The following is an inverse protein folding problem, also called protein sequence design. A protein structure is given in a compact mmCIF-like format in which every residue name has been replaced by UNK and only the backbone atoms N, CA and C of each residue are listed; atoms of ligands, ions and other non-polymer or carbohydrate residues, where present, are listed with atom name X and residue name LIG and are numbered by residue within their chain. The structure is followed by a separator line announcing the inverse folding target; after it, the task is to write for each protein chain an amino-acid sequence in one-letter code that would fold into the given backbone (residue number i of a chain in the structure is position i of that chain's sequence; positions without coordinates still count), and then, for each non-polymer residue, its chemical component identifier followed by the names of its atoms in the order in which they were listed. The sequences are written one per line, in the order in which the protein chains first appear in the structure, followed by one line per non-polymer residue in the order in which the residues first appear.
data_IF_707088009228
#
_entry.id   IF_707088009228
#
_cell.length_a   1.000
_cell.length_b   1.000
_cell.length_c   1.000
_cell.angle_alpha   90.00
_cell.angle_beta   90.00
_cell.angle_gamma   90.00
#
_symmetry.space_group_name_H-M   'P 1'
#
loop_
_entity.id
_entity.type
_entity.pdbx_description
1 polymer ?
#
# COMPACT_ATOMS: atom_id res chain seq x y z
N UNK A 1 -7.27 -20.68 -20.13
CA UNK A 1 -8.43 -20.21 -19.41
C UNK A 1 -7.68 -18.85 -19.34
N UNK A 2 -8.73 -17.51 -19.90
CA UNK A 2 -8.53 -16.85 -19.72
C UNK A 2 -8.78 -16.01 -18.24
N UNK A 3 -8.05 -15.75 -18.00
CA UNK A 3 -8.02 -14.83 -16.30
C UNK A 3 -9.47 -13.33 -16.23
N UNK A 4 -10.53 -13.69 -15.27
CA UNK A 4 -11.25 -12.82 -15.52
C UNK A 4 -10.42 -11.72 -14.70
N UNK A 5 -10.41 -10.72 -14.81
CA UNK A 5 -9.79 -9.06 -14.52
C UNK A 5 -10.25 -8.09 -14.76
N UNK A 6 -10.21 -7.06 -13.50
CA UNK A 6 -10.07 -5.73 -14.11
C UNK A 6 -8.62 -4.91 -14.00
N UNK A 7 -8.46 -4.00 -14.65
CA UNK A 7 -7.51 -3.32 -14.41
C UNK A 7 -7.94 -1.34 -14.21
N UNK A 8 -7.42 -1.10 -13.32
CA UNK A 8 -7.66 0.71 -13.16
C UNK A 8 -5.95 1.29 -12.76
N UNK A 9 -5.96 2.65 -14.10
CA UNK A 9 -5.34 3.47 -14.05
C UNK A 9 -5.11 4.60 -12.68
N UNK A 10 -4.17 4.05 -11.74
CA UNK A 10 -4.00 5.12 -10.49
C UNK A 10 -2.57 6.16 -10.84
N UNK A 11 -2.60 7.46 -11.66
CA UNK A 11 -1.73 8.23 -12.10
C UNK A 11 -0.63 7.37 -12.64
N UNK A 12 0.56 6.95 -12.59
CA UNK A 12 1.44 6.28 -12.64
C UNK A 12 1.62 4.38 -12.90
N UNK A 13 0.72 4.03 -11.65
CA UNK A 13 0.65 2.86 -11.34
C UNK A 13 -0.35 2.42 -12.07
N UNK A 14 -0.82 0.76 -12.42
CA UNK A 14 -1.25 0.06 -12.88
C UNK A 14 -2.27 -1.09 -11.72
N UNK A 15 -3.55 -0.74 -11.15
CA UNK A 15 -3.97 -1.93 -10.31
C UNK A 15 -4.85 -2.97 -10.82
N UNK A 16 -4.35 -4.44 -11.22
CA UNK A 16 -5.37 -5.39 -11.94
C UNK A 16 -5.75 -6.41 -10.42
N UNK A 17 -6.87 -6.79 -10.64
CA UNK A 17 -7.39 -7.37 -9.87
C UNK A 17 -8.25 -8.63 -10.64
N UNK A 18 -7.95 -9.76 -10.15
CA UNK A 18 -8.05 -10.85 -10.71
C UNK A 18 -9.15 -11.59 -9.67
N UNK A 19 -10.31 -12.61 -10.65
CA UNK A 19 -11.43 -13.26 -9.61
C UNK A 19 -10.77 -14.40 -9.33
N UNK A 20 -10.84 -14.37 -8.15
CA UNK A 20 -10.63 -15.69 -7.00
C UNK A 20 -11.94 -16.21 -6.63
N UNK A 21 -12.07 -17.34 -6.40
CA UNK A 21 -13.24 -17.58 -5.41
C UNK A 21 -13.33 -17.50 -4.39
N UNK A 22 -12.06 -17.95 -3.55
CA UNK A 22 -11.52 -17.48 -2.34
C UNK A 22 -10.43 -16.26 -2.25
N UNK A 23 -10.70 -15.59 -1.23
CA UNK A 23 -9.55 -14.15 -1.10
C UNK A 23 -8.97 -14.15 0.25
N UNK A 24 -8.18 -13.37 0.21
CA UNK A 24 -8.09 -12.60 2.09
C UNK A 24 -7.62 -11.54 1.42
N UNK A 25 -8.08 -9.97 2.21
CA UNK A 25 -7.59 -8.94 2.06
C UNK A 25 -6.25 -8.21 2.14
N UNK A 26 -5.75 -7.10 1.39
CA UNK A 26 -4.94 -6.30 0.88
C UNK A 26 -5.17 -5.40 1.78
N UNK A 27 -3.65 -5.23 2.02
CA UNK A 27 -3.46 -3.41 2.23
C UNK A 27 -2.65 -2.97 1.05
N UNK A 28 -3.26 -1.33 0.65
CA UNK A 28 -2.58 -0.69 -0.01
C UNK A 28 -3.00 0.64 -0.12
N UNK A 29 -1.55 1.61 -0.34
CA UNK A 29 -1.69 3.16 -0.12
C UNK A 29 -2.07 3.74 -1.31
N UNK A 30 -2.51 4.25 -1.71
CA UNK A 30 -2.48 5.14 -3.30
C UNK A 30 -2.29 6.99 -2.50
N UNK A 31 -1.06 7.33 -3.40
CA UNK A 31 -0.24 8.57 -2.80
C UNK A 31 -2.05 9.77 -3.45
N UNK A 32 -2.17 10.75 -2.76
CA UNK A 32 -2.45 12.15 -3.15
C UNK A 32 -1.60 13.16 -3.25
N UNK A 33 -2.10 14.48 -3.85
CA UNK A 33 -1.54 15.35 -3.54
C UNK A 33 -1.36 15.74 -2.28
N UNK A 34 -0.37 16.33 -1.82
CA UNK A 34 0.11 16.72 -0.26
C UNK A 34 -0.88 17.61 0.66
N UNK A 35 -1.59 18.37 -0.64
CA UNK A 35 -2.70 19.29 0.30
C UNK A 35 -3.93 18.96 0.23
N UNK A 36 -4.20 17.56 -0.28
CA UNK A 36 -5.46 17.03 -0.71
C UNK A 36 -6.65 16.36 0.39
N UNK A 37 -5.98 16.13 1.57
CA UNK A 37 -6.13 15.20 2.67
C UNK A 37 -7.98 15.98 3.00
N UNK A 38 -8.15 16.84 3.16
CA UNK A 38 -9.74 17.35 3.89
C UNK A 38 -10.54 17.16 2.72
N UNK A 39 -10.02 17.53 1.00
CA UNK A 39 -10.77 17.19 0.10
C UNK A 39 -11.12 15.51 -0.25
N UNK A 40 -9.69 14.68 -0.18
CA UNK A 40 -10.25 13.42 -0.53
C UNK A 40 -11.44 12.90 0.78
N UNK A 41 -10.95 13.24 1.88
CA UNK A 41 -11.69 12.69 2.51
C UNK A 41 -13.72 12.91 2.61
N UNK A 42 -13.58 13.94 1.92
CA UNK A 42 -15.18 14.94 1.32
C UNK A 42 -15.50 13.80 0.89
N UNK A 43 -14.47 13.60 -0.27
CA UNK A 43 -14.80 12.81 -1.81
C UNK A 43 -15.25 11.58 -1.38
N UNK A 44 -14.74 11.04 -0.52
CA UNK A 44 -14.91 9.45 -0.17
C UNK A 44 -16.13 9.17 1.02
N UNK A 45 -16.23 10.18 1.49
CA UNK A 45 -17.72 10.24 2.32
C UNK A 45 -18.59 9.96 1.64
N UNK A 46 -19.23 11.25 0.68
CA UNK A 46 -20.08 10.78 -0.29
C UNK A 46 -19.77 9.51 -0.97
N UNK A 47 -19.12 8.47 -0.99
CA UNK A 47 -19.45 7.17 -1.67
C UNK A 47 -19.32 5.93 -1.11
N UNK A 48 -18.71 6.20 0.09
CA UNK A 48 -18.01 4.99 1.06
C UNK A 48 -17.90 5.32 2.74
N UNK A 49 -18.32 4.43 3.33
CA UNK A 49 -17.96 4.55 5.04
C UNK A 49 -15.85 4.58 5.38
N UNK A 50 -15.91 5.65 6.29
CA UNK A 50 -14.26 5.74 6.00
C UNK A 50 -13.80 4.55 7.58
N UNK A 51 -12.71 4.18 7.51
CA UNK A 51 -12.02 3.80 8.93
C UNK A 51 -11.63 4.26 9.71
N UNK A 52 -11.98 4.26 10.99
CA UNK A 52 -11.86 5.56 12.21
C UNK A 52 -11.15 4.83 12.99
N UNK A 53 -10.06 5.20 13.61
CA UNK A 53 -9.60 4.82 15.35
C UNK A 53 -9.63 6.01 16.15
N UNK A 54 -10.46 5.50 17.79
CA UNK A 54 -10.65 6.83 18.08
C UNK A 54 -11.31 8.26 18.21
N UNK A 55 -12.95 7.86 17.47
CA UNK A 55 -12.78 9.09 16.41
C UNK A 55 -12.29 9.71 15.18
N UNK A 56 -11.22 9.42 15.08
CA UNK A 56 -9.67 10.17 13.87
C UNK A 56 -10.24 9.64 12.67
N UNK A 57 -10.74 10.48 11.98
CA UNK A 57 -11.22 10.18 10.37
C UNK A 57 -9.97 10.05 9.18
N UNK A 58 -9.10 10.88 9.88
CA UNK A 58 -7.71 11.43 9.02
C UNK A 58 -6.52 11.64 10.11
N UNK A 59 -5.63 9.76 10.18
CA UNK A 59 -4.66 9.88 10.91
C UNK A 59 -3.23 10.90 9.94
N UNK A 60 -2.67 11.46 11.31
CA UNK A 60 -1.55 11.91 11.23
C UNK A 60 -0.40 11.45 11.56
N UNK A 61 0.11 10.89 10.50
CA UNK A 61 1.92 10.34 10.87
C UNK A 61 2.96 10.77 10.89
N UNK A 62 2.93 11.83 12.22
CA UNK A 62 4.03 13.17 12.07
C UNK A 62 5.40 12.53 11.60
N UNK A 63 5.76 11.42 12.05
CA UNK A 63 7.14 10.75 11.95
C UNK A 63 7.27 10.66 10.53
N UNK A 64 6.26 10.44 9.68
CA UNK A 64 6.64 10.22 8.10
C UNK A 64 5.94 11.80 7.25
N UNK A 65 5.81 12.27 7.95
CA UNK A 65 5.29 14.11 7.37
C UNK A 65 4.18 13.68 6.23
N UNK A 66 3.00 12.84 7.03
CA UNK A 66 1.97 12.14 6.45
C UNK A 66 0.39 11.94 7.10
N UNK A 67 -0.75 12.51 6.04
CA UNK A 67 -1.87 12.01 6.05
C UNK A 67 -2.70 10.98 6.00
N UNK A 68 -3.55 10.45 6.26
CA UNK A 68 -4.21 9.09 5.71
C UNK A 68 -5.68 8.85 5.70
N UNK A 69 -5.93 8.64 5.04
CA UNK A 69 -7.32 7.92 5.03
C UNK A 69 -7.72 6.45 4.54
N UNK A 70 -8.62 5.99 5.68
CA UNK A 70 -9.00 4.45 4.99
C UNK A 70 -10.14 4.17 4.94
N UNK A 71 -10.52 3.09 4.43
CA UNK A 71 -11.56 2.85 3.81
C UNK A 71 -11.32 1.14 3.43
N UNK A 72 -12.72 0.58 3.21
CA UNK A 72 -12.65 -1.32 2.42
C UNK A 72 -13.43 -0.75 1.28
N UNK A 73 -12.45 -1.42 0.40
CA UNK A 73 -13.41 -1.85 -0.90
C UNK A 73 -14.13 -2.94 -0.55
N UNK A 74 -15.11 -3.73 -2.07
CA UNK A 74 -16.05 -4.52 -1.48
C UNK A 74 -15.12 -6.00 -1.04
N UNK A 75 -13.96 -6.29 -1.19
CA UNK A 75 -13.50 -7.55 -1.03
C UNK A 75 -12.75 -6.78 0.46
N UNK A 76 -12.76 -6.25 1.38
CA UNK A 76 -12.42 -5.86 2.59
C UNK A 76 -10.96 -5.38 2.62
N UNK A 77 -10.46 -4.54 1.47
CA UNK A 77 -9.30 -4.83 1.53
C UNK A 77 -9.06 -2.96 2.32
N UNK A 78 -8.18 -3.14 2.38
CA UNK A 78 -7.60 -2.25 3.57
C UNK A 78 -6.88 -1.09 2.73
N UNK A 79 -8.02 -0.30 2.37
CA UNK A 79 -7.22 0.66 0.79
C UNK A 79 -7.13 2.38 2.23
N UNK A 80 -5.78 2.57 1.09
CA UNK A 80 -5.43 4.18 1.80
C UNK A 80 -5.42 5.26 1.07
N UNK A 81 -5.74 6.32 1.29
CA UNK A 81 -5.66 7.77 0.44
C UNK A 81 -4.32 8.52 1.53
N UNK A 82 -2.99 8.24 0.84
CA UNK A 82 -2.01 8.93 1.72
C UNK A 82 -1.18 10.38 1.20
N UNK A 83 -1.14 11.55 1.52
CA UNK A 83 -1.14 12.91 1.42
C UNK A 83 0.21 13.03 1.96
N UNK A 84 1.58 12.41 1.42
CA UNK A 84 2.76 12.55 1.79
C UNK A 84 3.13 14.25 1.63
N UNK A 85 3.78 15.36 2.40
CA UNK A 85 3.85 16.06 2.82
C UNK A 85 5.20 16.68 1.80
N UNK A 86 5.85 15.51 2.24
CA UNK A 86 7.29 16.04 1.21
C UNK A 86 7.74 15.76 -0.34
N UNK A 87 6.58 14.90 -0.66
CA UNK A 87 6.69 14.90 -2.31
C UNK A 87 6.55 16.58 -3.13
N UNK A 88 5.54 17.86 -1.98
CA UNK A 88 5.46 19.31 -2.29
C UNK A 88 4.80 19.43 -3.81
N UNK A 89 3.83 18.32 -3.95
CA UNK A 89 3.08 18.46 -5.07
C UNK A 89 1.69 18.72 -5.12
N UNK A 90 1.38 19.91 -4.26
CA UNK A 90 0.73 20.19 -4.11
C UNK A 90 -0.41 20.98 -5.36
N UNK A 91 -1.72 20.22 -5.48
CA UNK A 91 -2.78 20.67 -6.19
C UNK A 91 -3.89 21.59 -6.18
N UNK A 92 -4.05 22.25 -7.19
CA UNK A 92 -5.35 23.52 -6.74
C UNK A 92 -6.58 23.25 -7.37
N UNK A 93 -6.57 22.27 -8.14
CA UNK A 93 -8.34 22.05 -8.46
C UNK A 93 -8.65 21.06 -7.30
N UNK A 94 -10.27 20.99 -7.88
CA UNK A 94 -10.87 20.08 -7.02
C UNK A 94 -10.89 18.64 -6.48
N UNK A 95 -10.53 17.73 -5.53
CA UNK A 95 -10.26 16.69 -5.37
C UNK A 95 -10.83 15.52 -6.45
N UNK A 96 -10.46 15.04 -7.17
CA UNK A 96 -11.46 13.73 -7.87
C UNK A 96 -10.33 12.52 -8.58
N UNK A 97 -11.07 11.42 -8.91
CA UNK A 97 -10.19 10.32 -9.38
C UNK A 97 -9.06 10.62 -10.45
N UNK A 98 -8.73 11.71 -10.78
CA UNK A 98 -7.66 11.82 -11.35
C UNK A 98 -6.04 12.19 -11.03
N UNK A 99 -6.55 12.85 -9.32
CA UNK A 99 -5.57 12.63 -8.45
C UNK A 99 -5.24 11.79 -7.61
N UNK A 100 -5.47 10.41 -8.12
CA UNK A 100 -4.77 9.22 -7.91
C UNK A 100 -3.27 9.05 -8.22
N UNK A 101 -2.20 9.08 -7.62
CA UNK A 101 -1.06 9.70 -8.41
C UNK A 101 -0.20 7.94 -8.85
N UNK A 102 -0.21 7.29 -7.69
CA UNK A 102 0.55 5.73 -7.42
C UNK A 102 0.06 5.00 -6.42
N UNK A 103 0.27 3.70 -6.79
CA UNK A 103 0.34 2.97 -5.36
C UNK A 103 1.89 3.23 -4.94
N UNK A 104 1.48 3.74 -3.38
CA UNK A 104 2.71 4.52 -2.82
C UNK A 104 2.97 3.11 -1.72
N UNK A 105 2.46 2.28 -1.69
CA UNK A 105 2.45 1.19 -0.26
C UNK A 105 1.87 -0.19 -0.81
N UNK A 106 2.37 -1.28 -0.20
CA UNK A 106 1.88 -2.46 -0.51
C UNK A 106 2.32 -3.09 0.88
N UNK A 107 1.36 -3.87 1.23
CA UNK A 107 1.03 -4.86 2.59
C UNK A 107 1.99 -5.96 2.46
N UNK A 108 2.99 -6.15 2.75
CA UNK A 108 3.80 -7.86 3.20
C UNK A 108 3.69 -8.62 4.20
N UNK A 109 2.81 -9.07 4.70
CA UNK A 109 2.71 -9.92 5.72
C UNK A 109 3.72 -10.99 5.95
N UNK A 110 4.53 -11.02 7.11
CA UNK A 110 5.05 -12.27 6.72
C UNK A 110 5.52 -12.96 8.89
N UNK A 111 6.26 -14.06 8.52
CA UNK A 111 6.54 -14.30 9.54
C UNK A 111 7.74 -14.01 10.33
N UNK A 112 8.84 -13.88 9.07
CA UNK A 112 10.17 -13.40 8.96
C UNK A 112 10.34 -12.28 8.05
N UNK A 113 10.30 -10.99 8.96
CA UNK A 113 10.99 -9.76 8.13
C UNK A 113 11.95 -9.39 8.23
N UNK A 114 13.22 -9.94 8.67
CA UNK A 114 14.40 -10.04 8.14
C UNK A 114 14.75 -10.67 6.74
N UNK A 115 14.47 -12.16 6.55
CA UNK A 115 14.35 -12.71 5.00
C UNK A 115 13.75 -11.83 4.57
N UNK A 116 12.70 -11.43 4.30
CA UNK A 116 12.06 -10.63 3.08
C UNK A 116 12.70 -9.34 3.05
N UNK A 117 12.87 -8.64 3.69
CA UNK A 117 13.90 -7.26 3.66
C UNK A 117 15.45 -7.77 2.82
N UNK A 118 15.84 -8.64 3.52
CA UNK A 118 17.38 -9.30 2.94
C UNK A 118 17.28 -9.75 1.51
N UNK A 119 15.85 -10.33 0.70
CA UNK A 119 16.39 -11.07 -0.20
C UNK A 119 15.78 -9.80 -1.57
N UNK A 120 14.70 -8.68 -0.64
CA UNK A 120 14.54 -7.89 -1.84
C UNK A 120 15.44 -6.43 -1.53
N UNK A 121 16.35 -6.50 -0.62
CA UNK A 121 17.40 -5.55 -0.50
C UNK A 121 18.56 -5.98 -1.35
N UNK A 122 18.66 -7.23 -1.46
CA UNK A 122 19.92 -7.96 -2.34
C UNK A 122 19.32 -7.92 -3.62
N UNK A 123 18.23 -8.00 -4.10
CA UNK A 123 17.22 -7.85 -5.40
C UNK A 123 17.39 -6.85 -6.11
N UNK A 124 17.20 -5.86 -5.49
CA UNK A 124 17.03 -3.87 -6.01
C UNK A 124 18.21 -3.11 -5.41
N UNK A 125 18.24 -3.53 -4.63
CA UNK A 125 19.25 -2.29 -3.00
C UNK A 125 18.24 -1.35 -2.65
N UNK A 126 17.13 -1.70 -2.45
CA UNK A 126 16.06 -0.91 -1.50
C UNK A 126 16.22 -0.93 -0.15
N UNK A 127 16.18 0.52 0.38
CA UNK A 127 16.76 0.81 1.80
C UNK A 127 15.61 0.42 2.55
N UNK A 128 15.99 0.40 4.04
CA UNK A 128 14.76 0.50 4.91
C UNK A 128 14.70 1.88 5.01
N UNK A 129 13.37 1.96 5.64
CA UNK A 129 12.31 3.26 5.31
C UNK A 129 12.04 3.93 6.98
N UNK A 130 11.60 3.18 7.64
CA UNK A 130 10.96 3.25 9.49
C UNK A 130 10.94 2.12 9.62
N UNK A 131 11.18 1.60 10.85
CA UNK A 131 10.65 0.59 11.58
C UNK A 131 11.69 -0.30 11.80
N UNK A 132 11.73 -1.66 12.52
CA UNK A 132 12.45 -2.36 12.87
C UNK A 132 11.78 -4.14 12.39
N UNK A 133 13.59 -4.86 12.61
CA UNK A 133 12.29 -6.59 12.24
C UNK A 133 11.92 -7.72 13.02
N UNK A 134 11.63 -6.59 14.24
CA UNK A 134 10.59 -7.40 15.22
C UNK A 134 9.29 -7.67 14.67
N UNK A 135 8.70 -6.26 14.88
CA UNK A 135 7.60 -6.20 14.47
C UNK A 135 6.61 -5.58 13.42
N UNK A 136 7.37 -4.32 12.52
CA UNK A 136 7.21 -3.93 11.40
C UNK A 136 8.06 -3.28 10.83
N UNK A 137 8.19 -3.14 9.53
CA UNK A 137 8.69 -2.93 8.77
C UNK A 137 8.73 -1.99 7.69
N UNK A 138 8.87 -0.59 7.47
CA UNK A 138 8.61 -0.04 6.20
C UNK A 138 10.09 -0.01 5.19
N UNK A 139 10.14 -0.55 3.82
CA UNK A 139 11.34 -0.55 3.13
C UNK A 139 10.91 0.04 1.70
N UNK A 140 11.17 0.92 1.23
CA UNK A 140 11.49 2.05 -0.39
C UNK A 140 11.46 3.02 0.20
N UNK A 141 10.97 3.90 -0.83
CA UNK A 141 10.98 5.22 -0.15
C UNK A 141 9.12 5.95 -0.70
N UNK A 142 9.18 7.18 -0.59
CA UNK A 142 7.53 7.65 -0.40
C UNK A 142 7.00 7.66 -1.73
N UNK A 143 7.29 7.25 -2.57
CA UNK A 143 6.91 6.49 -3.82
C UNK A 143 6.59 5.14 -4.00
N UNK A 144 6.95 4.19 -3.23
CA UNK A 144 7.02 3.18 -3.41
C UNK A 144 7.52 2.42 -1.99
N UNK A 145 6.68 1.78 -1.14
CA UNK A 145 6.97 1.03 0.37
C UNK A 145 6.39 -0.35 0.10
N UNK A 146 7.27 -1.58 0.71
CA UNK A 146 6.97 -2.68 1.11
C UNK A 146 6.46 -2.00 2.61
N UNK A 147 5.63 -2.39 3.06
CA UNK A 147 4.70 -2.79 4.62
C UNK A 147 4.72 -4.06 4.99
N UNK A 148 5.61 -4.26 5.86
CA UNK A 148 5.96 -5.98 5.80
C UNK A 148 6.29 -5.96 7.18
N UNK A 149 4.85 -6.67 8.02
CA UNK A 149 4.34 -6.92 9.43
C UNK A 149 4.42 -8.30 10.05
N UNK A 150 5.30 -8.68 10.68
CA UNK A 150 4.78 -9.59 11.35
C UNK A 150 3.82 -10.11 11.50
N UNK A 151 2.53 -10.81 10.85
CA UNK A 151 1.55 -11.51 10.99
C UNK A 151 1.50 -12.42 12.33
N UNK A 152 2.26 -12.71 13.23
CA UNK A 152 1.87 -13.22 14.23
C UNK A 152 1.77 -12.40 15.54
N UNK A 153 2.59 -10.65 15.44
CA UNK A 153 2.40 -9.91 16.24
C UNK A 153 1.64 -8.84 16.02
N UNK A 154 0.95 -8.42 15.16
CA UNK A 154 0.89 -7.04 14.73
C UNK A 154 -0.57 -7.06 13.61
N UNK A 155 -1.43 -6.60 13.65
CA UNK A 155 -2.59 -6.41 13.09
C UNK A 155 -2.08 -5.02 12.46
N UNK A 156 -3.27 -5.27 11.17
CA UNK A 156 -3.39 -3.83 10.66
C UNK A 156 -4.26 -2.76 11.75
N UNK A 157 -3.83 -1.31 11.64
CA UNK A 157 -3.89 -0.21 11.52
C UNK A 157 -5.32 0.01 10.51
N UNK A 158 -6.02 0.55 10.59
CA UNK A 158 -6.72 1.25 12.04
C UNK A 158 -7.53 0.48 12.98
N UNK A 159 -7.73 -0.42 12.15
CA UNK A 159 -8.92 -1.08 12.81
C UNK A 159 -8.92 -2.92 13.29
N UNK A 160 -7.63 -3.13 13.30
CA UNK A 160 -6.53 -4.29 14.40
C UNK A 160 -7.31 -5.68 12.83
N UNK A 161 -7.64 -5.48 11.38
CA UNK A 161 -7.75 -6.47 10.75
C UNK A 161 -6.45 -7.58 10.97
N UNK A 162 -6.67 -9.10 10.94
CA UNK A 162 -6.01 -9.98 10.45
C UNK A 162 -5.17 -9.65 9.35
N UNK A 163 -3.45 -9.71 9.81
CA UNK A 163 -2.63 -9.86 8.49
C UNK A 163 -2.87 -11.12 7.89
N UNK A 164 -2.83 -10.72 6.65
CA UNK A 164 -2.92 -12.06 5.72
C UNK A 164 -1.98 -11.94 4.67
N UNK A 165 -1.13 -13.03 4.13
CA UNK A 165 -0.18 -13.34 3.09
C UNK A 165 -0.59 -13.64 1.62
N UNK A 166 -1.62 -12.48 1.46
CA UNK A 166 -2.44 -12.71 0.14
C UNK A 166 -1.67 -12.51 -0.89
N UNK A 167 -2.05 -13.52 -1.72
CA UNK A 167 -1.19 -13.32 -2.69
C UNK A 167 -0.82 -12.54 -3.62
N UNK A 168 -0.23 -11.62 -4.56
CA UNK A 168 0.14 -11.03 -5.75
C UNK A 168 1.02 -11.14 -6.30
N UNK A 169 0.96 -10.66 -7.53
CA UNK A 169 1.88 -10.36 -8.44
C UNK A 169 2.58 -8.75 -8.82
N UNK A 170 3.78 -8.61 -8.75
CA UNK A 170 4.30 -6.84 -9.41
C UNK A 170 5.27 -6.63 -9.87
N UNK A 171 4.87 -5.50 -10.70
CA UNK A 171 5.92 -4.97 -11.36
C UNK A 171 6.91 -3.62 -10.74
N UNK A 172 7.85 -3.38 -10.30
CA UNK A 172 7.98 -2.32 -9.71
C UNK A 172 9.69 -2.20 -10.58
N UNK A 173 9.91 -1.00 -10.52
CA UNK A 173 10.76 0.04 -10.57
C UNK A 173 12.00 0.57 -9.68
N UNK A 174 13.03 0.10 -9.71
CA UNK A 174 14.16 0.27 -8.70
C UNK A 174 15.72 0.56 -9.37
N UNK A 175 15.76 2.08 -9.31
CA UNK A 175 17.10 2.48 -9.93
C UNK A 175 16.87 2.51 -11.63
N UNK A 176 16.18 2.39 -12.40
CA UNK A 176 15.36 2.17 -13.45
C UNK A 176 15.74 0.89 -14.26
N UNK A 177 15.41 -0.05 -13.46
CA UNK A 177 15.60 -1.43 -13.65
C UNK A 177 14.23 -2.06 -12.94
N UNK A 178 13.63 -3.05 -14.16
CA UNK A 178 11.96 -3.04 -13.86
C UNK A 178 12.37 -4.84 -13.10
N UNK A 179 11.70 -4.45 -11.83
CA UNK A 179 11.79 -6.23 -11.33
C UNK A 179 10.18 -6.60 -11.60
N UNK A 180 10.13 -8.12 -11.73
CA UNK A 180 9.04 -8.53 -11.42
C UNK A 180 9.09 -9.66 -10.67
N UNK A 181 8.50 -9.50 -9.64
CA UNK A 181 8.07 -10.62 -8.03
C UNK A 181 6.92 -11.01 -8.40
N UNK A 182 6.62 -12.49 -7.56
CA UNK A 182 5.33 -13.05 -7.14
C UNK A 182 5.41 -13.30 -5.57
N UNK A 183 4.74 -12.72 -5.04
CA UNK A 183 4.61 -12.83 -3.44
C UNK A 183 3.05 -13.85 -3.45
N UNK A 184 3.64 -14.93 -2.38
CA UNK A 184 3.05 -16.07 -2.37
C UNK A 184 3.16 -16.82 -1.16
N UNK A 185 2.27 -17.38 -0.29
CA UNK A 185 2.84 -18.61 0.73
C UNK A 185 3.71 -17.95 1.61
N UNK A 186 3.56 -16.98 1.73
CA UNK A 186 4.79 -15.80 2.44
C UNK A 186 6.14 -15.81 1.92
N UNK A 187 6.05 -16.25 0.38
CA UNK A 187 7.88 -16.29 -0.46
C UNK A 187 7.50 -14.89 -1.23
N UNK A 188 9.00 -14.38 -1.72
CA UNK A 188 8.72 -13.70 -2.78
C UNK A 188 9.31 -14.19 -3.84
N UNK A 189 8.89 -14.54 -4.69
CA UNK A 189 9.25 -15.33 -5.86
C UNK A 189 10.19 -13.90 -7.11
N UNK A 190 11.29 -14.21 -7.52
CA UNK A 190 11.42 -13.33 -8.86
C UNK A 190 11.47 -14.14 -9.83
N UNK A 191 10.63 -13.30 -10.62
CA UNK A 191 9.96 -14.02 -12.17
C UNK A 191 10.63 -12.88 -12.71
N UNK A 192 11.57 -11.90 -12.90
CA UNK A 192 12.77 -11.31 -13.16
C UNK A 192 13.28 -9.96 -13.12
N UNK A 193 14.11 -9.78 -13.57
CA UNK A 193 14.66 -8.45 -13.54
C UNK A 193 15.87 -7.84 -14.49
#
# INVERSE_FOLDING_TARGET
MNKEQASFQLGSSVLTIEYKKETTPYHFAINIPSNKENEALSWLKARLEILIEEEIEIHDFDFWNAKAIYFYDCDKNIVELIARKNLNNGNSETFNQEQLLNISEIGLPTTNIEAKFSQLHELSGIQEFSGGFDRFLAFGDEEGLFICINKDIKDWHPTGDKAHSSAFEMHFTEKGVNYHIEYKNDQVLVLGA
#
